data_IF_450586814435
#
_entry.id   IF_450586814435
#
_cell.length_a   1.000
_cell.length_b   1.000
_cell.length_c   1.000
_cell.angle_alpha   90.00
_cell.angle_beta   90.00
_cell.angle_gamma   90.00
#
_symmetry.space_group_name_H-M   'P 1'
#
loop_
_entity.id
_entity.type
_entity.pdbx_description
1 polymer ?
#
# COMPACT_ATOMS: atom_id res chain seq x y z
N UNK A 1 19.43 -24.97 55.85
CA UNK A 1 19.15 -23.54 55.28
C UNK A 1 18.25 -23.63 53.99
N UNK A 2 16.85 -23.91 54.04
CA UNK A 2 16.16 -23.76 52.93
C UNK A 2 15.80 -22.29 52.75
N UNK A 3 16.38 -22.16 51.79
CA UNK A 3 16.23 -21.28 50.69
C UNK A 3 15.03 -20.70 49.55
N UNK A 4 13.77 -20.52 50.18
CA UNK A 4 12.43 -20.57 49.42
C UNK A 4 12.86 -19.87 47.93
N UNK A 5 13.02 -19.76 46.99
CA UNK A 5 12.60 -19.22 45.68
C UNK A 5 10.89 -18.77 45.61
N UNK A 6 10.90 -17.62 45.79
CA UNK A 6 9.14 -16.78 45.67
C UNK A 6 9.14 -17.12 44.22
N UNK A 7 8.11 -18.22 43.99
CA UNK A 7 6.96 -18.46 42.97
C UNK A 7 6.14 -17.74 43.33
N UNK A 8 6.35 -16.31 42.68
CA UNK A 8 5.45 -15.21 42.74
C UNK A 8 5.40 -14.61 41.38
N UNK A 9 4.57 -15.77 40.68
CA UNK A 9 3.89 -15.26 39.47
C UNK A 9 2.51 -15.69 39.82
N UNK A 10 1.37 -15.01 39.50
CA UNK A 10 0.29 -15.84 39.68
C UNK A 10 -0.20 -16.48 37.88
N UNK A 11 -0.61 -17.49 37.72
CA UNK A 11 -0.53 -17.99 36.69
C UNK A 11 -1.77 -17.61 36.13
N UNK A 12 -1.43 -16.22 35.40
CA UNK A 12 -2.96 -16.17 34.66
C UNK A 12 -3.32 -16.88 33.89
N UNK A 13 -4.88 -17.53 34.76
CA UNK A 13 -5.74 -18.30 34.37
C UNK A 13 -6.00 -17.39 32.53
N UNK A 14 -5.16 -18.53 31.68
CA UNK A 14 -5.99 -18.06 29.81
C UNK A 14 -7.14 -19.93 30.32
N UNK A 15 -7.80 -18.89 29.21
CA UNK A 15 -9.40 -19.32 28.72
C UNK A 15 -8.94 -18.85 27.05
N UNK A 16 -9.39 -20.24 26.62
CA UNK A 16 -9.72 -19.89 25.11
C UNK A 16 -10.55 -19.17 24.48
N UNK A 17 -10.37 -18.08 23.17
CA UNK A 17 -11.11 -17.29 22.76
C UNK A 17 -12.47 -18.13 21.85
N UNK A 18 -13.33 -17.17 22.22
CA UNK A 18 -14.38 -17.32 21.14
C UNK A 18 -14.11 -16.63 19.95
N UNK A 19 -15.29 -17.01 19.20
CA UNK A 19 -15.22 -15.80 17.92
C UNK A 19 -15.79 -14.90 18.24
N UNK A 20 -16.77 -14.43 19.47
CA UNK A 20 -17.52 -13.48 19.72
C UNK A 20 -16.41 -12.31 20.37
N UNK A 21 -15.05 -13.19 21.53
CA UNK A 21 -14.40 -12.40 22.22
C UNK A 21 -13.49 -12.11 20.78
N UNK A 22 -13.34 -12.40 19.70
CA UNK A 22 -11.86 -12.14 18.47
C UNK A 22 -12.47 -11.41 18.09
N UNK A 23 -14.10 -10.53 17.73
CA UNK A 23 -14.63 -9.50 17.34
C UNK A 23 -14.71 -8.80 17.83
N UNK A 24 -15.08 -8.46 19.07
CA UNK A 24 -14.90 -7.55 20.00
C UNK A 24 -13.56 -7.22 20.24
N UNK A 25 -12.65 -8.12 20.57
CA UNK A 25 -11.62 -7.66 20.39
C UNK A 25 -10.68 -6.70 19.24
N UNK A 26 -11.04 -6.59 17.97
CA UNK A 26 -11.17 -5.95 16.85
C UNK A 26 -11.88 -5.00 16.99
N UNK A 27 -13.38 -5.32 17.35
CA UNK A 27 -14.53 -3.82 17.35
C UNK A 27 -13.44 -2.68 18.69
N UNK A 28 -12.94 -3.60 19.24
CA UNK A 28 -11.98 -2.56 20.62
C UNK A 28 -11.03 -1.69 20.09
N UNK A 29 -10.31 -2.35 19.37
CA UNK A 29 -9.30 -2.25 18.72
C UNK A 29 -9.24 -1.05 17.46
N UNK A 30 -10.34 -1.07 16.62
CA UNK A 30 -11.06 -0.34 15.95
C UNK A 30 -11.70 1.37 16.71
N UNK A 31 -12.19 0.92 17.56
CA UNK A 31 -12.63 2.35 18.66
C UNK A 31 -11.69 2.82 19.30
N UNK A 32 -9.89 1.42 19.22
CA UNK A 32 -9.03 2.68 20.26
C UNK A 32 -8.53 3.59 18.81
N UNK A 33 -8.55 3.05 17.73
CA UNK A 33 -8.12 4.71 16.75
C UNK A 33 -8.95 5.95 16.21
N UNK A 34 -10.38 5.37 16.94
CA UNK A 34 -11.08 6.85 16.50
C UNK A 34 -10.83 7.54 18.04
N UNK A 35 -10.99 6.91 19.30
CA UNK A 35 -10.82 7.39 20.50
C UNK A 35 -9.36 7.19 20.96
N UNK A 36 -8.45 8.08 20.58
CA UNK A 36 -7.42 7.41 20.84
C UNK A 36 -6.60 7.77 22.19
N UNK A 37 -6.20 7.60 23.16
CA UNK A 37 -5.48 7.37 24.48
C UNK A 37 -4.01 7.46 24.36
N UNK A 38 -3.24 7.88 24.76
CA UNK A 38 -1.70 7.86 24.95
C UNK A 38 -1.62 6.58 25.72
N UNK A 39 -2.02 5.75 26.75
CA UNK A 39 -1.79 4.59 26.69
C UNK A 39 -2.74 3.83 26.83
N UNK A 40 -2.04 1.96 27.04
CA UNK A 40 -3.08 1.35 27.04
C UNK A 40 -4.34 1.28 28.03
N UNK A 41 -3.98 1.33 29.40
CA UNK A 41 -4.59 1.44 30.46
C UNK A 41 -5.81 2.54 30.61
N UNK A 42 -5.36 3.48 29.94
CA UNK A 42 -6.55 4.63 29.78
C UNK A 42 -7.40 4.55 29.28
N UNK A 43 -7.78 3.91 28.39
CA UNK A 43 -9.16 2.96 28.43
C UNK A 43 -10.25 2.35 29.04
N UNK A 44 -9.80 1.66 29.87
CA UNK A 44 -10.34 1.24 31.16
C UNK A 44 -10.70 2.09 32.71
N UNK A 45 -9.65 3.48 32.32
CA UNK A 45 -9.46 4.16 33.89
C UNK A 45 -10.50 4.73 33.79
N UNK A 46 -11.19 4.66 34.99
CA UNK A 46 -12.68 5.16 36.12
C UNK A 46 -12.43 6.66 36.61
N UNK A 47 -10.86 7.00 36.10
CA UNK A 47 -10.72 8.77 36.51
C UNK A 47 -11.36 9.50 35.69
N UNK A 48 -12.29 10.32 36.39
CA UNK A 48 -13.82 11.51 35.76
C UNK A 48 -13.25 11.45 33.91
N UNK A 49 -11.92 12.32 33.75
CA UNK A 49 -11.65 13.37 33.30
C UNK A 49 -11.01 12.36 32.17
N UNK A 50 -10.32 11.01 32.60
CA UNK A 50 -10.33 9.84 31.24
C UNK A 50 -11.35 9.10 30.83
N UNK A 51 -12.70 8.57 31.71
CA UNK A 51 -13.65 7.42 31.80
C UNK A 51 -14.15 7.38 30.30
N UNK A 52 -14.08 6.21 29.75
CA UNK A 52 -14.75 6.25 28.50
C UNK A 52 -15.71 4.85 28.71
N UNK A 53 -16.40 4.65 29.20
CA UNK A 53 -17.99 3.69 30.05
C UNK A 53 -17.79 2.59 28.81
N UNK A 54 -17.41 2.51 27.74
CA UNK A 54 -18.14 1.76 26.46
C UNK A 54 -16.88 0.48 26.12
N UNK A 55 -15.67 0.79 26.67
CA UNK A 55 -14.34 0.40 26.39
C UNK A 55 -14.44 -1.15 27.38
N UNK A 56 -14.61 -0.56 28.65
CA UNK A 56 -14.99 -2.06 29.94
C UNK A 56 -16.02 -2.59 29.59
N UNK A 57 -17.63 -1.97 28.88
CA UNK A 57 -18.70 -3.10 28.72
C UNK A 57 -18.83 -3.64 27.74
N UNK A 58 -17.33 -3.72 26.82
CA UNK A 58 -17.59 -4.32 25.74
C UNK A 58 -16.66 -5.48 26.03
N UNK A 59 -15.07 -5.47 26.86
CA UNK A 59 -14.14 -6.19 27.26
C UNK A 59 -13.59 -5.88 28.25
N UNK A 60 -13.20 -6.43 29.40
CA UNK A 60 -12.11 -5.96 30.11
C UNK A 60 -10.76 -5.94 29.79
N UNK A 61 -10.14 -5.05 30.36
CA UNK A 61 -8.80 -4.80 29.95
C UNK A 61 -7.56 -5.90 30.03
N UNK A 62 -7.69 -6.48 31.28
CA UNK A 62 -7.21 -8.01 31.21
C UNK A 62 -7.13 -8.99 30.12
N UNK A 63 -8.77 -9.09 29.87
CA UNK A 63 -8.88 -9.97 28.61
C UNK A 63 -8.41 -9.59 27.57
N UNK A 64 -8.85 -8.10 26.91
CA UNK A 64 -7.77 -7.77 25.98
C UNK A 64 -6.21 -7.88 26.06
N UNK A 65 -5.63 -7.29 27.19
CA UNK A 65 -4.32 -7.36 26.80
C UNK A 65 -4.02 -9.03 26.68
N UNK A 66 -4.73 -10.00 27.19
CA UNK A 66 -3.99 -11.41 27.16
C UNK A 66 -4.66 -11.55 25.85
N UNK A 67 -5.88 -11.54 25.51
CA UNK A 67 -5.62 -11.63 23.76
C UNK A 67 -4.55 -11.58 23.01
N UNK A 68 -4.38 -10.06 23.35
CA UNK A 68 -3.12 -9.16 22.38
C UNK A 68 -1.79 -9.57 23.01
N UNK A 69 -1.95 -10.44 23.77
CA UNK A 69 -0.51 -11.23 23.99
C UNK A 69 -0.77 -12.38 23.58
N UNK A 70 -1.37 -12.92 23.78
CA UNK A 70 -1.65 -14.90 22.94
C UNK A 70 -1.48 -14.43 21.51
N UNK A 71 -2.16 -13.41 20.77
CA UNK A 71 -2.48 -13.30 19.44
C UNK A 71 -1.37 -13.78 18.16
N UNK A 72 -2.33 -14.99 17.62
CA UNK A 72 -1.90 -15.98 17.16
C UNK A 72 -2.60 -16.27 15.73
N UNK A 73 -2.44 -15.99 14.37
CA UNK A 73 -3.22 -16.40 12.90
C UNK A 73 -2.22 -17.59 12.29
N UNK A 74 -1.83 -18.10 12.79
CA UNK A 74 -0.71 -19.12 12.48
C UNK A 74 -0.33 -20.43 13.19
N UNK A 75 -0.63 -21.76 13.18
CA UNK A 75 -0.09 -22.66 14.09
C UNK A 75 1.50 -22.75 14.08
N UNK A 76 1.78 -22.51 15.15
CA UNK A 76 3.00 -22.30 15.07
C UNK A 76 3.89 -23.76 15.15
N UNK A 77 2.82 -24.91 15.51
CA UNK A 77 3.86 -26.45 15.70
C UNK A 77 3.61 -26.92 13.98
N UNK A 78 2.64 -26.46 12.81
CA UNK A 78 2.97 -26.41 11.73
C UNK A 78 3.92 -25.79 10.76
N UNK A 79 4.64 -24.92 11.33
CA UNK A 79 5.73 -24.43 10.89
C UNK A 79 6.72 -24.92 9.80
N UNK A 80 7.06 -25.14 8.52
CA UNK A 80 8.17 -25.39 7.79
C UNK A 80 9.83 -24.68 8.10
N UNK A 81 11.10 -25.72 8.79
CA UNK A 81 11.82 -24.68 8.63
C UNK A 81 13.02 -25.70 7.91
N UNK A 82 13.74 -24.81 7.39
CA UNK A 82 15.10 -24.87 6.95
C UNK A 82 15.82 -25.68 7.89
N UNK A 83 16.85 -26.58 7.09
CA UNK A 83 17.94 -27.23 8.39
C UNK A 83 18.88 -26.17 9.39
N UNK A 84 18.75 -25.64 8.88
CA UNK A 84 19.53 -24.67 10.11
C UNK A 84 18.28 -23.65 10.80
N UNK A 85 17.34 -24.56 11.07
CA UNK A 85 16.06 -24.22 12.07
C UNK A 85 15.42 -22.53 11.79
N UNK A 86 15.48 -22.12 10.51
CA UNK A 86 14.55 -21.06 10.10
C UNK A 86 13.53 -21.06 9.61
N UNK A 87 12.28 -19.92 9.62
CA UNK A 87 11.34 -20.59 9.01
C UNK A 87 11.32 -20.32 7.30
N UNK A 88 10.67 -21.46 6.58
CA UNK A 88 11.12 -21.62 5.07
C UNK A 88 10.54 -19.88 4.48
N UNK A 89 9.02 -20.07 5.02
CA UNK A 89 8.38 -18.83 4.47
C UNK A 89 8.49 -17.81 6.25
N UNK A 90 9.25 -16.25 5.68
CA UNK A 90 9.44 -15.58 6.95
C UNK A 90 8.20 -14.77 7.15
N UNK A 91 6.83 -14.75 6.17
CA UNK A 91 5.52 -14.24 6.95
C UNK A 91 4.90 -15.22 7.23
N UNK A 92 5.30 -16.92 7.53
CA UNK A 92 4.43 -18.08 8.37
C UNK A 92 3.39 -17.70 9.18
N UNK A 93 3.63 -16.58 10.46
CA UNK A 93 3.13 -16.08 11.40
C UNK A 93 1.95 -15.16 11.17
N UNK A 94 1.84 -14.68 9.89
CA UNK A 94 0.51 -14.08 9.09
C UNK A 94 -0.01 -14.52 8.01
N UNK A 95 0.93 -15.86 7.45
CA UNK A 95 0.48 -16.19 6.30
C UNK A 95 -1.40 -16.63 5.83
N UNK A 96 -1.91 -16.97 7.35
CA UNK A 96 -3.52 -17.31 6.85
C UNK A 96 -4.02 -16.33 6.46
N UNK A 97 -4.25 -15.16 7.31
CA UNK A 97 -4.37 -13.87 7.23
C UNK A 97 -4.16 -13.34 5.64
N UNK A 98 -3.20 -12.98 5.88
CA UNK A 98 -2.50 -13.01 4.45
C UNK A 98 -3.21 -13.15 3.10
N UNK A 99 -3.16 -14.25 3.03
CA UNK A 99 -3.73 -14.75 1.91
C UNK A 99 -5.11 -15.08 2.01
N UNK A 100 -6.01 -15.11 2.97
CA UNK A 100 -6.99 -14.64 3.05
C UNK A 100 -7.44 -13.41 2.44
N UNK A 101 -6.59 -12.33 2.52
CA UNK A 101 -7.14 -10.93 2.37
C UNK A 101 -6.64 -10.84 0.71
N UNK A 102 -5.24 -11.15 0.04
CA UNK A 102 -5.18 -11.54 -0.92
C UNK A 102 -5.97 -12.36 -1.68
N UNK A 103 -6.86 -13.03 -1.36
CA UNK A 103 -8.18 -14.39 -2.41
C UNK A 103 -9.19 -12.86 -2.58
N UNK A 104 -9.45 -12.97 -1.06
CA UNK A 104 -10.98 -11.93 -0.96
C UNK A 104 -10.66 -10.68 -1.68
N UNK A 105 -10.26 -9.97 -1.50
CA UNK A 105 -9.62 -8.24 -2.02
C UNK A 105 -10.44 -8.10 -3.63
N UNK A 106 -9.72 -9.35 -4.71
CA UNK A 106 -10.17 -9.46 -6.08
C UNK A 106 -11.57 -9.85 -6.36
N UNK A 107 -12.39 -10.45 -5.05
CA UNK A 107 -13.40 -11.36 -5.32
C UNK A 107 -14.66 -9.89 -5.69
N UNK A 108 -14.46 -9.05 -4.17
CA UNK A 108 -15.39 -7.69 -3.63
C UNK A 108 -15.22 -6.57 -4.54
N UNK A 109 -14.69 -6.75 -5.52
CA UNK A 109 -14.74 -4.74 -6.40
C UNK A 109 -13.97 -5.56 -8.06
N UNK A 110 -14.73 -4.86 -8.72
CA UNK A 110 -13.95 -4.93 -9.82
C UNK A 110 -13.39 -3.39 -10.49
N UNK A 111 -12.08 -3.78 -10.65
CA UNK A 111 -11.62 -2.05 -10.63
C UNK A 111 -12.08 -0.82 -12.16
N UNK A 112 -12.23 0.17 -11.97
CA UNK A 112 -12.23 0.77 -13.10
C UNK A 112 -10.82 0.61 -13.99
N UNK A 113 -11.11 1.53 -15.12
CA UNK A 113 -9.87 1.94 -15.76
C UNK A 113 -8.94 1.78 -15.64
N UNK A 114 -8.41 2.70 -14.95
CA UNK A 114 -7.11 3.06 -14.22
C UNK A 114 -6.63 2.51 -13.06
N UNK A 115 -4.93 1.86 -12.93
CA UNK A 115 -4.80 1.64 -11.65
C UNK A 115 -3.46 1.79 -11.73
N UNK A 116 -2.82 1.92 -10.40
CA UNK A 116 -1.89 2.48 -9.88
C UNK A 116 -1.28 1.33 -9.06
N UNK A 117 0.68 0.93 -9.52
CA UNK A 117 1.62 0.26 -8.53
C UNK A 117 2.50 1.14 -7.80
N UNK A 118 2.97 0.60 -6.64
CA UNK A 118 3.86 1.46 -6.04
C UNK A 118 4.00 0.94 -4.65
N UNK A 119 5.59 1.21 -4.09
CA UNK A 119 5.82 0.77 -2.94
C UNK A 119 5.03 1.74 -1.58
N UNK A 120 4.76 0.87 -0.72
CA UNK A 120 4.40 0.99 0.68
C UNK A 120 5.18 0.82 1.63
N UNK A 121 5.16 1.42 3.32
CA UNK A 121 6.29 1.55 3.84
C UNK A 121 5.45 1.65 5.59
N UNK A 122 5.24 0.51 6.13
CA UNK A 122 4.70 -0.02 7.26
C UNK A 122 5.88 0.28 8.79
N UNK A 123 6.20 1.19 9.42
CA UNK A 123 6.95 1.74 9.90
C UNK A 123 7.07 0.58 11.49
N UNK A 124 7.93 0.52 11.25
CA UNK A 124 8.40 -0.40 13.24
C UNK A 124 9.56 -0.49 13.65
N UNK A 125 9.67 -0.25 14.81
CA UNK A 125 10.85 -0.95 15.58
C UNK A 125 10.84 -2.39 16.02
N UNK A 126 9.77 -3.44 15.75
CA UNK A 126 9.93 -4.28 15.84
C UNK A 126 11.15 -4.85 15.47
N UNK A 127 11.68 -6.02 16.09
CA UNK A 127 12.88 -7.14 15.45
C UNK A 127 12.51 -7.98 14.53
N UNK A 128 12.64 -7.49 13.34
CA UNK A 128 12.37 -8.04 12.18
C UNK A 128 13.25 -8.45 11.07
N UNK A 129 13.59 -9.82 10.36
CA UNK A 129 14.55 -9.74 9.41
C UNK A 129 14.66 -9.36 8.02
N UNK A 130 13.33 -8.82 7.60
CA UNK A 130 12.96 -8.46 6.35
C UNK A 130 12.72 -7.30 6.27
N UNK A 131 13.08 -5.84 7.50
CA UNK A 131 12.94 -4.29 7.41
C UNK A 131 13.85 -3.35 6.38
N UNK A 132 13.73 -2.72 5.78
CA UNK A 132 14.04 -2.21 4.59
C UNK A 132 14.21 -0.93 4.99
N UNK A 133 14.97 0.01 4.63
CA UNK A 133 15.27 1.34 4.75
C UNK A 133 15.21 2.22 3.36
N UNK A 134 14.22 2.84 3.47
CA UNK A 134 13.74 3.60 2.26
C UNK A 134 13.89 4.99 2.37
N UNK A 135 15.19 5.65 1.48
CA UNK A 135 15.55 7.14 2.13
C UNK A 135 14.43 8.61 1.99
N UNK A 136 13.91 8.17 0.57
CA UNK A 136 12.98 9.27 0.20
C UNK A 136 11.64 9.12 0.47
N UNK A 137 11.26 8.26 1.02
CA UNK A 137 9.63 7.85 2.11
C UNK A 137 9.51 8.72 3.48
N UNK A 138 8.21 9.01 3.54
CA UNK A 138 7.90 9.48 4.72
C UNK A 138 8.70 8.72 6.18
N UNK A 139 8.20 7.73 6.05
CA UNK A 139 8.45 6.14 6.70
C UNK A 139 9.21 5.41 6.63
N UNK A 140 11.04 6.21 6.44
CA UNK A 140 11.95 5.68 6.11
C UNK A 140 12.60 4.16 6.88
N UNK A 141 11.92 4.08 7.92
CA UNK A 141 12.34 2.67 8.09
C UNK A 141 11.27 1.70 8.60
N UNK A 142 11.14 0.31 7.87
CA UNK A 142 9.69 -0.50 8.57
C UNK A 142 9.76 -1.23 7.48
N UNK A 143 8.66 -2.93 7.29
CA UNK A 143 8.40 -3.36 6.05
C UNK A 143 7.97 -2.47 4.74
N UNK A 144 8.55 -3.10 3.82
CA UNK A 144 7.82 -2.58 2.58
C UNK A 144 7.44 -3.64 2.41
N UNK A 145 5.82 -2.98 1.30
CA UNK A 145 4.73 -3.77 0.57
C UNK A 145 4.57 -2.98 -0.75
N UNK A 146 4.65 -3.88 -1.45
CA UNK A 146 4.23 -3.97 -3.09
C UNK A 146 2.92 -4.20 -3.24
N UNK A 147 2.21 -2.83 -3.80
CA UNK A 147 0.66 -2.80 -3.77
C UNK A 147 0.09 -1.92 -4.63
N UNK A 148 -0.81 -2.89 -5.32
CA UNK A 148 -2.13 -2.61 -6.62
C UNK A 148 -2.84 -1.69 -6.29
N UNK A 149 -3.47 -0.76 -6.58
CA UNK A 149 -4.72 0.03 -6.43
C UNK A 149 -5.25 0.66 -7.47
N UNK A 150 -6.79 0.44 -7.88
CA UNK A 150 -7.46 1.57 -8.46
C UNK A 150 -7.07 3.18 -7.92
N UNK A 151 -6.78 3.76 -9.10
CA UNK A 151 -6.47 4.93 -9.21
C UNK A 151 -7.45 6.05 -8.67
N UNK A 152 -8.96 5.82 -8.81
CA UNK A 152 -9.88 6.19 -8.50
C UNK A 152 -10.66 6.12 -7.03
N UNK A 153 -10.99 4.78 -6.66
CA UNK A 153 -11.69 4.69 -5.91
C UNK A 153 -10.78 4.33 -4.70
N UNK A 154 -9.45 4.43 -4.98
CA UNK A 154 -8.23 3.92 -3.82
C UNK A 154 -8.32 2.13 -3.62
N UNK A 155 -8.90 1.76 -3.87
CA UNK A 155 -9.37 0.06 -3.25
C UNK A 155 -7.66 -0.30 -3.68
N UNK A 156 -7.35 -0.68 -2.51
CA UNK A 156 -5.92 -2.43 -2.57
C UNK A 156 -6.40 -3.29 -3.45
N UNK A 157 -6.12 -3.81 -4.52
CA UNK A 157 -6.74 -5.06 -5.31
C UNK A 157 -5.68 -6.11 -4.92
N UNK A 158 -4.54 -5.70 -5.09
CA UNK A 158 -3.75 -7.22 -5.09
C UNK A 158 -2.18 -6.40 -4.05
N UNK A 159 -1.60 -7.17 -3.05
CA UNK A 159 -0.32 -6.70 -2.58
C UNK A 159 0.58 -7.75 -2.28
N UNK A 160 1.86 -7.48 -2.24
CA UNK A 160 2.97 -8.55 -1.47
C UNK A 160 3.69 -7.74 -0.31
N UNK A 161 4.45 -8.27 0.32
CA UNK A 161 5.27 -8.21 1.26
C UNK A 161 6.33 -8.54 1.11
N UNK A 162 7.75 -7.07 1.41
CA UNK A 162 8.85 -7.52 0.57
C UNK A 162 9.42 -8.24 1.67
N UNK A 163 10.12 -9.70 1.43
CA UNK A 163 10.59 -10.31 2.68
C UNK A 163 11.81 -10.23 2.67
N UNK A 164 12.51 -9.47 1.95
CA UNK A 164 14.33 -9.24 1.51
C UNK A 164 14.58 -10.59 0.69
N UNK A 165 15.86 -10.36 -0.42
CA UNK A 165 16.40 -11.15 -1.04
C UNK A 165 18.05 -10.68 -1.61
N UNK A 166 18.99 -11.64 -2.02
CA UNK A 166 20.10 -10.97 -2.80
C UNK A 166 19.81 -11.81 -4.40
N UNK A 167 19.84 -10.58 -4.78
CA UNK A 167 20.13 -10.59 -6.26
C UNK A 167 18.93 -11.26 -7.47
N UNK A 168 17.89 -10.83 -6.96
CA UNK A 168 16.78 -11.14 -7.73
C UNK A 168 16.62 -10.89 -9.03
N UNK A 169 16.97 -10.61 -10.49
CA UNK A 169 17.13 -10.66 -11.43
C UNK A 169 15.21 -10.61 -11.88
N UNK A 170 15.19 -9.91 -12.05
CA UNK A 170 13.81 -9.43 -12.75
C UNK A 170 13.03 -9.07 -11.80
N UNK A 171 13.23 -8.78 -10.46
CA UNK A 171 11.99 -8.84 -9.97
C UNK A 171 10.86 -7.52 -9.78
N UNK A 172 11.79 -6.19 -10.89
CA UNK A 172 10.82 -4.93 -10.83
C UNK A 172 9.55 -6.04 -12.15
N UNK A 173 9.95 -6.58 -12.78
CA UNK A 173 9.07 -7.32 -13.93
C UNK A 173 7.84 -8.13 -13.08
N UNK A 174 8.75 -9.50 -12.11
CA UNK A 174 7.86 -10.46 -11.56
C UNK A 174 6.63 -9.98 -10.96
N UNK A 175 7.01 -8.57 -9.84
CA UNK A 175 6.50 -7.86 -8.79
C UNK A 175 5.21 -7.46 -9.68
N UNK A 176 5.56 -6.96 -11.04
CA UNK A 176 4.22 -6.04 -11.42
C UNK A 176 3.51 -7.67 -12.12
N UNK A 177 3.80 -8.52 -12.86
CA UNK A 177 3.45 -9.58 -13.51
C UNK A 177 2.43 -10.44 -12.34
N UNK A 178 3.06 -10.64 -11.48
CA UNK A 178 2.04 -11.25 -10.10
C UNK A 178 1.09 -10.19 -9.60
N UNK A 179 1.16 -9.37 -9.60
CA UNK A 179 0.43 -8.02 -8.99
C UNK A 179 -0.29 -7.86 -9.61
N UNK A 180 -0.76 -8.10 -11.26
CA UNK A 180 -1.53 -7.91 -12.31
C UNK A 180 -2.56 -9.01 -12.69
N UNK A 181 -1.51 -10.27 -12.05
CA UNK A 181 -2.38 -11.63 -12.82
C UNK A 181 -4.06 -11.86 -12.84
N UNK A 182 -4.78 -10.88 -12.02
CA UNK A 182 -5.91 -11.41 -12.17
C UNK A 182 -6.24 -9.99 -13.16
N UNK A 183 -6.07 -9.28 -13.32
CA UNK A 183 -5.84 -8.01 -13.90
C UNK A 183 -5.40 -8.11 -15.74
N UNK A 184 -4.70 -9.15 -16.07
CA UNK A 184 -4.08 -9.57 -17.48
C UNK A 184 -5.36 -9.25 -18.25
N UNK A 185 -5.04 -9.02 -19.90
CA UNK A 185 -6.85 -9.41 -20.54
C UNK A 185 -7.55 -8.51 -20.37
N UNK A 186 -7.46 -7.09 -20.16
CA UNK A 186 -8.92 -6.62 -19.43
C UNK A 186 -8.79 -5.00 -20.05
N UNK A 187 -7.76 -4.88 -20.51
CA UNK A 187 -7.39 -3.25 -21.66
C UNK A 187 -7.38 -2.09 -20.24
N UNK A 188 -6.61 -2.73 -18.66
CA UNK A 188 -6.64 -2.00 -17.57
C UNK A 188 -5.09 -0.80 -18.68
N UNK A 189 -5.05 0.30 -17.93
CA UNK A 189 -4.43 1.31 -17.81
C UNK A 189 -3.08 1.07 -16.58
N UNK A 190 -2.47 0.63 -16.80
CA UNK A 190 -1.46 0.49 -14.88
C UNK A 190 -0.57 1.88 -15.35
N UNK A 191 -0.20 2.41 -14.35
CA UNK A 191 0.68 3.54 -13.80
C UNK A 191 1.40 3.01 -12.87
N UNK A 192 2.80 2.91 -13.37
CA UNK A 192 4.29 2.78 -12.16
C UNK A 192 5.02 3.59 -12.47
N UNK A 193 5.98 3.84 -11.45
CA UNK A 193 6.85 4.75 -11.37
C UNK A 193 8.09 3.66 -12.42
N UNK A 194 9.08 4.59 -12.07
CA UNK A 194 10.52 4.61 -12.33
C UNK A 194 11.45 3.41 -12.12
N UNK A 195 10.60 2.54 -10.84
CA UNK A 195 11.58 1.61 -10.48
C UNK A 195 10.84 0.38 -11.54
N UNK A 196 9.58 0.34 -11.78
CA UNK A 196 9.08 -1.01 -12.59
C UNK A 196 8.94 -0.79 -13.85
N UNK A 197 9.26 0.79 -14.37
CA UNK A 197 9.08 1.12 -16.19
C UNK A 197 10.17 0.22 -16.94
N UNK A 198 9.90 -0.31 -17.73
CA UNK A 198 10.81 -0.38 -18.76
C UNK A 198 10.13 -1.36 -19.96
N UNK A 199 10.94 -0.76 -21.74
CA UNK A 199 10.66 -1.31 -22.60
C UNK A 199 9.88 -2.82 -22.72
N UNK A 200 10.98 -3.82 -21.71
CA UNK A 200 9.91 -5.07 -21.95
C UNK A 200 8.69 -5.32 -20.85
N UNK A 201 8.43 -4.62 -19.79
CA UNK A 201 7.55 -4.79 -19.19
C UNK A 201 6.10 -4.30 -19.89
N UNK A 202 6.56 -3.51 -20.52
CA UNK A 202 5.53 -2.50 -21.07
C UNK A 202 4.72 -3.56 -22.27
N UNK A 203 5.77 -3.70 -23.47
CA UNK A 203 5.93 -5.15 -24.43
C UNK A 203 4.90 -6.07 -23.79
N UNK A 204 5.58 -6.69 -22.68
CA UNK A 204 5.04 -7.99 -21.82
C UNK A 204 3.35 -7.36 -21.29
N UNK A 205 3.26 -6.40 -20.82
CA UNK A 205 1.75 -6.16 -20.70
C UNK A 205 0.78 -6.06 -21.82
N UNK A 206 1.47 -5.48 -22.61
CA UNK A 206 0.37 -5.14 -23.77
C UNK A 206 0.31 -6.04 -24.69
N UNK A 207 1.10 -7.28 -24.86
CA UNK A 207 0.84 -8.54 -25.31
C UNK A 207 -0.03 -9.14 -24.70
N UNK A 208 -0.71 -9.29 -23.66
CA UNK A 208 -1.42 -9.11 -22.47
C UNK A 208 -2.44 -8.56 -22.19
N UNK A 209 -3.04 -7.93 -23.36
CA UNK A 209 -4.01 -6.99 -23.40
C UNK A 209 -4.30 -6.02 -22.31
N UNK A 210 -3.37 -5.82 -21.83
CA UNK A 210 -2.72 -4.99 -20.86
C UNK A 210 -1.98 -3.18 -20.93
N UNK A 211 -2.28 -1.84 -21.04
CA UNK A 211 -1.73 -1.09 -21.08
C UNK A 211 -1.15 -0.43 -20.37
N UNK A 212 0.18 0.39 -20.19
CA UNK A 212 0.80 0.76 -19.26
C UNK A 212 0.94 2.13 -19.82
N UNK A 213 1.27 3.11 -18.42
CA UNK A 213 2.27 4.35 -19.13
C UNK A 213 2.88 4.37 -17.46
N UNK A 214 4.15 4.88 -18.01
CA UNK A 214 5.16 5.23 -16.13
C UNK A 214 6.05 6.16 -16.28
N UNK A 215 6.92 6.41 -15.70
CA UNK A 215 8.29 7.61 -15.43
C UNK A 215 9.06 6.34 -15.83
N UNK A 216 10.29 6.23 -16.77
CA UNK A 216 11.30 5.79 -17.02
C UNK A 216 12.78 6.06 -16.59
N UNK A 217 13.54 5.02 -16.41
CA UNK A 217 15.05 5.74 -16.28
C UNK A 217 15.72 5.90 -17.66
N UNK A 218 16.42 6.65 -18.12
CA UNK A 218 16.78 7.03 -19.24
C UNK A 218 17.90 5.89 -19.68
N UNK A 219 18.51 5.21 -18.83
CA UNK A 219 19.53 4.49 -18.84
C UNK A 219 18.72 2.69 -18.90
N UNK A 220 17.79 2.19 -18.96
CA UNK A 220 17.20 1.18 -19.26
C UNK A 220 17.46 0.52 -20.27
N UNK A 221 17.53 -0.39 -20.81
CA UNK A 221 17.96 -1.47 -21.76
C UNK A 221 16.55 -1.27 -22.61
N UNK A 222 16.90 -1.04 -23.83
CA UNK A 222 16.03 -1.24 -25.42
C UNK A 222 15.59 0.24 -24.78
N UNK A 223 16.22 1.33 -24.33
CA UNK A 223 15.62 2.76 -24.37
C UNK A 223 16.28 3.09 -25.48
N UNK A 224 15.36 4.16 -26.42
CA UNK A 224 15.89 5.07 -27.72
C UNK A 224 16.99 5.99 -27.52
N UNK A 225 18.43 4.94 -28.13
CA UNK A 225 19.56 6.02 -28.24
C UNK A 225 19.75 7.59 -27.92
N UNK A 226 18.46 7.93 -29.21
CA UNK A 226 18.52 9.13 -29.55
C UNK A 226 18.14 10.12 -28.57
N UNK A 227 17.09 9.09 -27.43
CA UNK A 227 16.43 10.64 -26.68
C UNK A 227 17.55 10.85 -25.51
N UNK A 228 19.31 10.03 -25.45
CA UNK A 228 20.06 10.65 -24.59
C UNK A 228 20.70 11.45 -25.22
N UNK A 229 20.55 11.45 -26.55
CA UNK A 229 22.09 11.60 -27.28
C UNK A 229 21.54 13.22 -27.95
N UNK A 230 20.46 13.38 -28.05
CA UNK A 230 19.82 14.73 -28.46
C UNK A 230 20.83 15.86 -27.64
N UNK A 231 21.93 16.79 -28.57
CA UNK A 231 23.00 18.08 -28.10
C UNK A 231 21.94 19.36 -28.18
N UNK A 232 20.71 18.98 -28.85
CA UNK A 232 19.68 19.98 -28.33
C UNK A 232 19.42 20.23 -27.02
N UNK A 233 19.48 21.50 -26.68
CA UNK A 233 18.99 22.24 -25.40
C UNK A 233 18.04 22.28 -25.35
N UNK A 234 16.60 21.69 -24.49
CA UNK A 234 15.34 21.60 -24.80
C UNK A 234 15.71 22.81 -24.03
N UNK A 235 14.59 23.60 -24.33
CA UNK A 235 13.94 24.88 -23.94
C UNK A 235 12.93 24.27 -22.73
N UNK A 236 12.21 24.69 -21.69
CA UNK A 236 11.40 24.66 -20.90
C UNK A 236 10.23 24.43 -21.56
N UNK A 237 9.40 23.01 -21.20
CA UNK A 237 8.03 22.71 -21.76
C UNK A 237 8.31 21.93 -23.09
N UNK A 238 9.74 22.13 -23.84
CA UNK A 238 9.64 21.48 -25.01
C UNK A 238 9.44 20.18 -24.67
N UNK A 239 9.00 18.95 -25.51
CA UNK A 239 8.80 17.37 -25.74
C UNK A 239 9.37 16.79 -27.10
N UNK A 240 9.77 15.86 -27.26
CA UNK A 240 10.38 14.66 -27.86
C UNK A 240 9.85 13.49 -27.54
N UNK A 241 9.12 12.85 -29.05
CA UNK A 241 8.76 11.46 -28.75
C UNK A 241 8.97 10.49 -30.06
N UNK A 242 9.51 9.55 -29.50
CA UNK A 242 9.90 8.59 -30.53
C UNK A 242 8.72 7.36 -30.43
N UNK A 243 8.71 7.02 -31.48
CA UNK A 243 7.04 5.71 -31.44
C UNK A 243 7.71 4.39 -32.12
N UNK A 244 7.82 3.24 -31.33
CA UNK A 244 8.11 1.96 -32.04
C UNK A 244 6.99 0.89 -32.35
N UNK A 245 6.16 0.75 -33.51
CA UNK A 245 5.24 -0.01 -32.90
C UNK A 245 4.02 0.40 -32.07
N UNK A 246 3.39 -0.03 -31.48
CA UNK A 246 2.22 0.67 -29.76
C UNK A 246 2.95 1.03 -28.75
N UNK A 247 4.04 1.62 -28.98
CA UNK A 247 4.68 2.08 -27.62
C UNK A 247 5.34 3.27 -27.97
N UNK A 248 5.41 4.32 -27.55
CA UNK A 248 5.81 6.02 -27.70
C UNK A 248 6.82 6.15 -26.26
N UNK A 249 7.68 6.15 -26.46
CA UNK A 249 8.68 7.35 -25.38
C UNK A 249 8.86 8.52 -25.73
N UNK A 250 8.71 9.10 -24.32
CA UNK A 250 8.89 10.87 -24.36
C UNK A 250 9.72 11.34 -23.96
N UNK A 251 10.80 12.31 -24.10
CA UNK A 251 11.44 13.07 -23.35
C UNK A 251 10.55 14.53 -22.92
N UNK A 252 10.40 15.25 -21.98
CA UNK A 252 9.88 16.37 -21.83
C UNK A 252 10.49 17.13 -20.55
N UNK A 253 11.40 18.59 -20.81
CA UNK A 253 11.94 19.04 -20.17
C UNK A 253 11.04 20.16 -19.47
N UNK A 254 10.34 19.57 -18.05
CA UNK A 254 10.16 20.62 -17.00
C UNK A 254 11.29 21.22 -16.49
N UNK A 255 10.75 21.34 -14.80
CA UNK A 255 12.31 21.69 -14.27
C UNK A 255 13.75 20.72 -14.73
N UNK A 256 13.69 19.63 -15.20
CA UNK A 256 14.22 18.81 -15.04
C UNK A 256 13.89 17.40 -16.45
N UNK A 257 14.77 17.08 -17.13
CA UNK A 257 14.46 16.12 -18.11
C UNK A 257 12.87 14.81 -17.41
N UNK A 258 11.64 14.93 -18.03
CA UNK A 258 11.35 13.57 -17.29
C UNK A 258 11.14 12.86 -18.67
N UNK A 259 11.42 11.53 -18.57
CA UNK A 259 11.27 10.16 -19.56
C UNK A 259 10.27 9.50 -19.16
N UNK A 260 9.26 9.11 -20.12
CA UNK A 260 8.15 8.58 -19.83
C UNK A 260 7.88 7.93 -20.50
N UNK A 261 7.69 6.28 -20.50
CA UNK A 261 7.16 5.63 -21.85
C UNK A 261 5.56 5.16 -21.54
N UNK A 262 4.77 4.99 -23.17
CA UNK A 262 3.30 4.57 -22.71
C UNK A 262 3.32 3.82 -24.22
N UNK A 263 2.68 2.64 -23.66
CA UNK A 263 1.48 2.03 -24.96
C UNK A 263 0.25 2.52 -24.98
N UNK A 264 -0.54 3.44 -24.37
CA UNK A 264 -1.84 4.38 -24.13
C UNK A 264 -1.72 5.25 -25.35
N UNK A 265 -0.78 6.03 -25.26
CA UNK A 265 -0.47 7.41 -25.89
C UNK A 265 0.80 7.53 -27.32
N UNK A 266 0.19 7.95 -27.82
CA UNK A 266 1.40 8.62 -29.13
C UNK A 266 2.00 10.34 -28.88
N UNK A 267 2.11 11.12 -29.73
CA UNK A 267 2.56 12.27 -29.50
C UNK A 267 1.02 13.21 -28.76
N UNK A 268 0.85 13.05 -28.26
CA UNK A 268 -0.23 13.83 -27.98
C UNK A 268 -0.24 15.20 -26.83
N UNK A 269 -0.42 16.50 -26.69
CA UNK A 269 -0.10 17.90 -25.60
C UNK A 269 -1.39 17.62 -25.41
N UNK A 270 -1.04 18.51 -24.35
CA UNK A 270 -2.52 18.75 -23.64
C UNK A 270 -2.17 20.36 -22.71
N UNK A 271 -2.86 21.69 -23.46
CA UNK A 271 -2.90 22.33 -22.57
C UNK A 271 -3.16 22.30 -21.19
N UNK A 272 -2.04 22.44 -20.36
CA UNK A 272 -2.20 22.88 -18.77
C UNK A 272 -2.37 24.50 -18.23
N UNK A 273 -3.23 24.72 -17.70
CA UNK A 273 -2.84 26.05 -16.70
C UNK A 273 -2.15 25.70 -15.53
N UNK A 274 -0.63 26.04 -15.51
CA UNK A 274 -0.13 26.19 -14.19
C UNK A 274 0.12 27.96 -13.72
N UNK A 275 0.74 27.98 -12.43
CA UNK A 275 1.64 29.18 -11.93
C UNK A 275 2.83 29.23 -12.49
N UNK A 276 2.57 30.66 -13.22
CA UNK A 276 4.20 30.71 -13.92
C UNK A 276 5.36 31.21 -12.99
N UNK A 277 6.04 30.41 -13.35
CA UNK A 277 7.63 30.42 -12.71
C UNK A 277 8.02 31.71 -11.98
N UNK A 278 8.23 31.94 -11.10
CA UNK A 278 9.06 33.20 -10.72
C UNK A 278 8.01 34.17 -10.39
N UNK A 279 6.73 34.47 -10.75
CA UNK A 279 6.16 35.33 -10.64
C UNK A 279 4.89 35.01 -9.36
N UNK A 280 4.51 36.14 -8.74
CA UNK A 280 3.24 35.75 -7.63
C UNK A 280 2.03 36.20 -8.18
N UNK A 281 1.03 34.73 -8.85
CA UNK A 281 -0.13 35.14 -9.08
C UNK A 281 -0.80 35.27 -10.32
N UNK A 282 0.35 35.48 -11.57
CA UNK A 282 0.21 35.30 -12.72
C UNK A 282 0.58 33.35 -12.87
N UNK A 283 -0.45 33.41 -14.21
CA UNK A 283 -0.75 31.89 -14.64
C UNK A 283 -0.45 31.90 -15.99
N UNK A 284 0.06 30.72 -16.64
CA UNK A 284 0.29 30.54 -18.04
C UNK A 284 -0.16 29.30 -18.55
N UNK A 285 -0.85 29.51 -19.61
CA UNK A 285 -0.81 27.52 -20.13
C UNK A 285 0.24 27.29 -21.32
N UNK A 286 0.80 25.76 -20.88
CA UNK A 286 1.96 25.29 -20.92
C UNK A 286 1.47 24.18 -21.94
N UNK A 287 2.32 23.68 -22.63
CA UNK A 287 1.73 22.36 -23.42
C UNK A 287 2.64 20.99 -22.64
N UNK A 288 1.69 20.20 -22.19
CA UNK A 288 2.12 19.02 -21.11
C UNK A 288 1.98 17.63 -22.41
N UNK A 289 3.02 16.57 -22.42
CA UNK A 289 2.21 15.39 -22.96
C UNK A 289 1.55 15.24 -22.33
N UNK A 290 0.54 14.26 -22.91
CA UNK A 290 -0.30 13.57 -22.24
C UNK A 290 -0.52 12.90 -21.45
N UNK A 291 0.50 11.89 -21.80
CA UNK A 291 1.01 11.05 -20.81
C UNK A 291 1.63 11.21 -19.82
N UNK A 292 2.38 12.31 -19.89
CA UNK A 292 3.15 12.76 -18.56
C UNK A 292 1.50 13.40 -17.43
N UNK A 293 0.27 13.87 -17.91
CA UNK A 293 -0.54 14.34 -17.75
C UNK A 293 -1.38 13.25 -17.12
N UNK A 294 -1.83 12.59 -17.33
CA UNK A 294 -2.52 11.49 -17.09
C UNK A 294 -1.44 10.49 -15.89
N UNK A 295 -0.07 10.07 -16.11
CA UNK A 295 0.34 9.65 -14.90
C UNK A 295 0.38 10.39 -13.58
N UNK A 296 0.58 11.95 -13.89
CA UNK A 296 0.64 12.87 -12.55
C UNK A 296 -0.77 12.37 -11.89
N UNK A 297 -2.05 12.14 -12.98
CA UNK A 297 -3.22 12.02 -12.34
C UNK A 297 -3.28 11.05 -11.81
N UNK A 298 -3.03 9.55 -11.97
CA UNK A 298 -3.13 8.43 -12.02
C UNK A 298 -2.26 7.67 -11.01
N UNK A 299 -1.64 7.46 -10.96
CA UNK A 299 -0.07 7.43 -10.61
C UNK A 299 -0.17 7.43 -8.87
N UNK A 300 -0.92 8.29 -8.49
CA UNK A 300 -0.79 8.38 -6.89
C UNK A 300 -1.98 7.78 -5.94
N UNK A 301 -2.25 6.63 -6.92
CA UNK A 301 -3.58 5.97 -6.56
C UNK A 301 -3.41 5.08 -4.45
N UNK A 302 -1.74 4.79 -4.99
CA UNK A 302 -1.23 3.80 -3.65
C UNK A 302 -0.86 4.52 -2.42
N UNK A 303 -0.57 6.19 -2.96
CA UNK A 303 -0.01 7.16 -2.10
C UNK A 303 -1.59 7.76 -1.58
N UNK A 304 -2.47 7.92 -1.91
CA UNK A 304 -3.84 7.72 -1.53
C UNK A 304 -4.20 7.03 -0.50
N UNK A 305 -3.68 5.77 -1.17
CA UNK A 305 -4.53 4.69 -0.16
C UNK A 305 -3.62 4.13 0.74
N UNK A 306 -2.10 4.67 1.34
CA UNK A 306 -1.30 5.18 2.68
C UNK A 306 -2.05 6.10 3.09
N UNK A 307 -2.05 7.28 2.83
CA UNK A 307 -2.72 7.93 3.63
C UNK A 307 -3.87 8.11 4.16
N UNK A 308 -5.09 7.01 3.66
CA UNK A 308 -6.28 7.09 4.28
C UNK A 308 -5.88 5.95 5.55
N UNK A 309 -5.09 5.08 5.36
CA UNK A 309 -4.34 3.79 6.13
C UNK A 309 -3.83 4.87 7.44
N UNK A 310 -3.22 5.92 7.29
CA UNK A 310 -2.72 7.07 8.66
C UNK A 310 -3.31 7.64 9.24
N UNK A 311 -4.90 7.75 8.90
CA UNK A 311 -5.73 8.71 9.52
C UNK A 311 -6.32 7.85 10.91
N UNK A 312 -6.93 7.02 11.07
CA UNK A 312 -6.76 6.57 12.13
C UNK A 312 -6.22 4.87 12.26
N UNK A 313 -5.00 4.85 12.52
CA UNK A 313 -4.29 3.26 11.86
C UNK A 313 -4.29 2.60 13.33
N UNK A 314 -4.79 1.40 13.24
CA UNK A 314 -5.34 0.34 14.30
C UNK A 314 -3.64 0.24 15.25
N UNK A 315 -3.11 0.61 14.82
CA UNK A 315 -1.53 0.25 14.81
C UNK A 315 -0.23 0.76 15.81
N UNK A 316 -0.60 0.88 16.93
CA UNK A 316 0.31 0.99 18.34
C UNK A 316 1.51 0.98 18.06
N UNK A 317 2.20 0.89 19.67
CA UNK A 317 3.57 0.67 19.93
C UNK A 317 3.33 -0.96 20.39
N UNK A 318 3.61 -1.99 18.64
CA UNK A 318 3.84 -3.40 19.19
C UNK A 318 5.35 -3.82 19.33
N UNK A 319 5.95 -4.76 19.73
CA UNK A 319 7.15 -5.13 20.19
C UNK A 319 6.83 -6.19 18.99
N UNK A 320 6.37 -7.17 18.82
CA UNK A 320 6.18 -8.12 17.67
C UNK A 320 5.64 -7.40 16.46
N UNK A 321 6.44 -8.06 15.31
CA UNK A 321 6.58 -7.79 13.83
C UNK A 321 5.23 -8.58 13.34
N UNK A 322 4.72 -9.53 14.01
CA UNK A 322 3.76 -10.34 13.52
C UNK A 322 2.32 -9.41 14.07
N UNK A 323 2.23 -9.09 15.15
CA UNK A 323 1.11 -8.35 15.60
C UNK A 323 1.05 -7.22 14.66
N UNK A 324 1.87 -6.31 14.54
CA UNK A 324 1.93 -4.98 13.57
C UNK A 324 1.73 -5.36 12.11
N UNK A 325 1.73 -6.51 11.96
CA UNK A 325 1.45 -6.80 10.07
C UNK A 325 -0.39 -7.08 10.73
N UNK A 326 -0.06 -7.95 11.27
CA UNK A 326 -1.78 -8.47 11.58
C UNK A 326 -2.86 -7.08 11.69
N UNK A 327 -2.09 -5.82 12.63
CA UNK A 327 -3.29 -4.74 12.38
C UNK A 327 -3.42 -4.04 11.06
N UNK A 328 -2.03 -4.05 10.38
CA UNK A 328 -1.81 -3.63 9.16
C UNK A 328 -2.91 -4.05 8.37
N UNK A 329 -2.89 -5.64 8.25
CA UNK A 329 -4.00 -6.05 7.07
C UNK A 329 -5.52 -5.81 7.39
N UNK A 330 -5.82 -5.53 9.04
CA UNK A 330 -6.99 -5.18 9.40
C UNK A 330 -7.63 -3.55 8.87
N UNK A 331 -6.35 -2.78 8.87
CA UNK A 331 -6.49 -1.04 8.71
C UNK A 331 -6.65 -1.56 7.01
N UNK A 332 -6.37 -2.12 6.40
CA UNK A 332 -6.43 -2.28 5.00
C UNK A 332 -8.10 -2.98 4.64
N UNK A 333 -7.69 -3.49 5.35
CA UNK A 333 -9.54 -4.06 5.02
C UNK A 333 -10.51 -3.20 5.53
N UNK A 334 -10.22 -2.40 6.28
CA UNK A 334 -11.06 -1.25 6.87
C UNK A 334 -11.27 -0.33 5.47
N UNK A 335 -10.22 0.15 5.28
CA UNK A 335 -10.12 0.98 3.83
C UNK A 335 -10.75 0.85 2.56
N UNK A 336 -10.88 -0.69 2.45
CA UNK A 336 -11.42 -1.02 1.21
C UNK A 336 -12.61 -1.12 1.74
N UNK A 337 -12.89 -1.72 2.66
CA UNK A 337 -14.39 -1.65 3.21
C UNK A 337 -15.41 -0.21 2.97
N UNK A 338 -14.47 0.81 3.47
CA UNK A 338 -15.09 2.01 3.36
C UNK A 338 -14.83 2.71 1.86
N UNK A 339 -14.33 2.24 0.73
CA UNK A 339 -13.87 2.03 -0.62
C UNK A 339 -15.12 1.39 -0.95
N UNK A 340 -15.92 1.06 -1.31
CA UNK A 340 -17.12 -0.17 -1.30
C UNK A 340 -18.06 0.75 -0.94
N UNK A 341 -18.28 0.84 0.42
CA UNK A 341 -19.45 1.62 1.20
C UNK A 341 -19.71 3.44 0.55
N UNK A 342 -18.55 3.74 -0.14
CA UNK A 342 -18.67 5.33 -0.94
C UNK A 342 -19.34 4.78 -2.22
N UNK A 343 -18.45 3.77 -2.68
CA UNK A 343 -19.19 3.51 -4.30
C UNK A 343 -20.91 3.19 -4.27
N UNK A 344 -21.35 2.60 -2.92
CA UNK A 344 -23.13 2.26 -3.03
C UNK A 344 -23.41 3.27 -2.71
N UNK A 345 -22.64 4.68 -1.64
CA UNK A 345 -23.14 6.04 -1.43
C UNK A 345 -23.82 6.80 -2.68
N UNK A 346 -22.60 7.12 -3.53
CA UNK A 346 -22.82 7.20 -5.43
C UNK A 346 -24.07 6.62 -6.07
N UNK A 347 -24.23 5.60 -6.11
CA UNK A 347 -25.38 5.14 -6.47
C UNK A 347 -26.13 5.24 -5.89
N UNK A 348 -26.38 5.66 -4.96
CA UNK A 348 -27.92 6.01 -4.17
C UNK A 348 -28.65 7.26 -4.45
N UNK A 349 -30.15 7.28 -4.82
CA UNK A 349 -30.19 8.99 -4.90
C UNK A 349 -30.25 9.58 -3.42
N UNK A 350 -29.11 10.85 -3.86
CA UNK A 350 -28.82 11.84 -2.32
C UNK A 350 -30.52 11.84 -1.57
N UNK A 351 -31.60 11.75 -1.77
CA UNK A 351 -32.79 11.93 -1.05
C UNK A 351 -32.90 10.52 -0.21
N UNK A 352 -32.26 9.81 0.21
CA UNK A 352 -32.35 8.87 1.30
C UNK A 352 -32.04 9.11 2.79
N UNK A 353 -31.33 10.19 2.92
CA UNK A 353 -30.85 10.75 4.27
C UNK A 353 -31.19 11.40 4.75
N UNK A 354 -32.99 11.66 4.67
CA UNK A 354 -33.45 12.29 5.99
C UNK A 354 -35.15 10.87 6.25
N UNK A 355 -34.68 10.83 7.87
CA UNK A 355 -35.56 10.71 8.53
C UNK A 355 -35.20 9.05 9.11
N UNK A 356 -34.68 9.22 10.73
CA UNK A 356 -35.57 9.78 11.32
C UNK A 356 -34.32 10.27 12.47
#
# INVERSE_FOLDING_TARGET
MQERAKEGGSKEHWSPVTREEIMAFIGVAIAMSIVYKGELREYWSTEALLETPWFPSVMSGHRFCMIQRYLHVADNTKADLTADGKLCDKLYKVRPLLDALVISFPQHYHPGKNLSLDEQMLGTKARCSFIQYMKDKPTKRGVKLWVLCDAQVYYCLNFQIYTGGTGEKGLNFRVVNELMNAYLGKFHHLYTDNFYTSPELLAHLLVHDTLAVGTVRQERLNMPKRLRTSVEVFNPDQSVFYSSHKMTACRWKDKRDVFCLSTVHGNILETITRRKRGTRGEMEDVQKPKMVFDYNTHMGGVDVFDQLLSYNPLQRRYKRWSTKIFFRLIDMTIVNSFALWKLKQVNLPRNCHKKV
#
